data_IF_583143530428
#
_entry.id   IF_583143530428
#
_cell.length_a   1.000
_cell.length_b   1.000
_cell.length_c   1.000
_cell.angle_alpha   90.00
_cell.angle_beta   90.00
_cell.angle_gamma   90.00
#
_symmetry.space_group_name_H-M   'P 1'
#
loop_
_entity.id
_entity.type
_entity.pdbx_description
1 polymer ?
#
# COMPACT_ATOMS: atom_id res chain seq x y z
N UNK A 1 -10.14 -32.36 -19.73
CA UNK A 1 -8.97 -31.16 -19.02
C UNK A 1 -9.40 -30.28 -18.48
N UNK A 2 -8.91 -30.49 -17.37
CA UNK A 2 -9.38 -30.17 -15.91
C UNK A 2 -8.72 -28.58 -15.60
N UNK A 3 -9.64 -27.54 -15.73
CA UNK A 3 -9.38 -26.07 -16.32
C UNK A 3 -8.40 -25.69 -14.74
N UNK A 4 -7.34 -25.33 -14.68
CA UNK A 4 -6.59 -24.92 -13.87
C UNK A 4 -6.97 -23.40 -13.89
N UNK A 5 -7.86 -23.64 -12.27
CA UNK A 5 -7.96 -22.95 -11.42
C UNK A 5 -7.18 -21.23 -11.38
N UNK A 6 -7.95 -20.30 -11.95
CA UNK A 6 -7.26 -19.55 -12.34
C UNK A 6 -6.21 -19.44 -11.07
N UNK A 7 -5.14 -18.83 -10.77
CA UNK A 7 -4.30 -18.32 -9.86
C UNK A 7 -5.08 -16.92 -9.20
N UNK A 8 -5.98 -16.83 -8.38
CA UNK A 8 -6.19 -15.64 -7.56
C UNK A 8 -4.84 -14.84 -6.81
N UNK A 9 -4.28 -13.79 -6.95
CA UNK A 9 -3.46 -13.02 -6.63
C UNK A 9 -4.00 -12.24 -5.67
N UNK A 10 -5.27 -12.00 -5.49
CA UNK A 10 -5.82 -11.00 -4.34
C UNK A 10 -5.78 -9.75 -4.74
N UNK A 11 -5.73 -8.62 -3.94
CA UNK A 11 -5.37 -7.20 -3.89
C UNK A 11 -4.27 -6.86 -3.26
N UNK A 12 -3.36 -5.74 -3.73
CA UNK A 12 -2.10 -5.24 -2.71
C UNK A 12 -2.23 -4.96 -1.43
N UNK A 13 -2.00 -5.40 -0.29
CA UNK A 13 -2.11 -5.11 0.69
C UNK A 13 -0.56 -4.25 1.94
N UNK A 14 0.37 -4.87 1.11
CA UNK A 14 1.45 -4.63 2.23
C UNK A 14 2.49 -4.70 0.93
N UNK A 15 3.65 -4.03 1.50
CA UNK A 15 5.49 -4.49 0.99
C UNK A 15 6.13 -4.88 2.21
N UNK A 16 6.81 -6.04 2.04
CA UNK A 16 7.42 -6.89 2.81
C UNK A 16 9.25 -6.33 2.83
N UNK A 17 10.20 -6.17 3.60
CA UNK A 17 11.36 -5.90 2.81
C UNK A 17 12.17 -6.73 3.76
N UNK A 18 12.74 -7.68 3.56
CA UNK A 18 13.57 -8.98 4.16
C UNK A 18 15.22 -8.54 4.34
N UNK A 19 15.77 -7.96 5.88
CA UNK A 19 17.16 -7.57 5.68
C UNK A 19 17.68 -9.21 6.10
N UNK A 20 18.64 -9.29 5.61
CA UNK A 20 19.41 -10.65 5.55
C UNK A 20 20.65 -10.21 6.22
N UNK A 21 22.09 -10.86 6.15
CA UNK A 21 23.70 -10.74 6.30
C UNK A 21 24.02 -10.12 4.82
N UNK A 22 23.70 -10.35 3.81
CA UNK A 22 24.11 -9.88 2.81
C UNK A 22 23.48 -9.34 1.66
N UNK A 23 22.29 -9.26 1.91
CA UNK A 23 21.10 -8.90 1.22
C UNK A 23 19.77 -8.50 1.66
N UNK A 24 18.86 -7.60 1.28
CA UNK A 24 17.79 -7.04 1.19
C UNK A 24 16.95 -7.71 0.19
N UNK A 25 15.47 -8.84 0.38
CA UNK A 25 14.93 -9.37 -0.27
C UNK A 25 13.42 -8.43 -0.19
N UNK A 26 13.06 -7.99 -1.24
CA UNK A 26 11.55 -6.81 -1.30
C UNK A 26 10.52 -7.82 -2.04
N UNK A 27 9.44 -8.65 -1.34
CA UNK A 27 8.04 -8.92 -1.55
C UNK A 27 6.98 -7.79 -1.82
N UNK A 28 5.78 -8.52 -2.44
CA UNK A 28 4.55 -8.47 -2.58
C UNK A 28 4.04 -8.88 -2.02
N UNK A 29 3.32 -8.29 -0.77
CA UNK A 29 1.92 -9.33 -0.15
C UNK A 29 0.57 -8.87 -0.60
N UNK A 30 0.18 -9.76 -0.80
CA UNK A 30 -1.26 -9.81 -1.82
C UNK A 30 -1.84 -10.48 -0.78
N UNK A 31 -3.68 -10.48 -0.34
CA UNK A 31 -4.37 -10.60 0.18
C UNK A 31 -4.55 -12.17 0.14
N UNK A 32 -4.20 -13.09 -0.57
CA UNK A 32 -4.06 -14.23 -0.96
C UNK A 32 -2.51 -15.22 -0.76
N UNK A 33 -1.86 -14.05 -1.34
CA UNK A 33 -0.33 -14.87 -2.02
C UNK A 33 0.62 -13.53 -1.91
N UNK A 34 2.26 -14.19 -1.55
CA UNK A 34 3.07 -13.34 -1.27
C UNK A 34 3.85 -13.34 -2.84
N UNK A 35 4.86 -12.48 -3.56
CA UNK A 35 5.45 -12.87 -4.73
C UNK A 35 6.52 -11.81 -3.99
N UNK A 36 7.95 -12.25 -4.89
CA UNK A 36 9.30 -11.72 -5.11
C UNK A 36 9.32 -10.46 -5.95
N UNK A 37 9.96 -9.81 -5.43
CA UNK A 37 10.11 -8.49 -6.41
C UNK A 37 11.29 -8.38 -6.87
N UNK A 38 12.28 -8.03 -5.63
CA UNK A 38 13.77 -7.77 -6.29
C UNK A 38 14.36 -8.45 -4.88
N UNK A 39 15.97 -8.52 -5.30
CA UNK A 39 16.75 -8.67 -4.24
C UNK A 39 17.72 -8.12 -4.37
N UNK A 40 18.22 -6.88 -3.00
CA UNK A 40 19.56 -6.24 -4.00
C UNK A 40 20.38 -6.51 -2.52
N UNK A 41 21.80 -7.17 -3.25
CA UNK A 41 22.75 -7.30 -2.98
C UNK A 41 23.80 -6.39 -1.55
N UNK A 42 24.09 -6.60 -0.92
CA UNK A 42 25.71 -6.09 0.13
C UNK A 42 26.49 -6.40 -0.44
N UNK A 43 26.71 -5.11 -1.84
CA UNK A 43 28.32 -5.42 -2.46
C UNK A 43 29.85 -5.88 -1.44
N UNK A 44 29.92 -5.34 -0.56
CA UNK A 44 30.97 -5.43 0.56
C UNK A 44 30.96 -5.59 2.19
N UNK A 45 31.23 -5.51 3.12
CA UNK A 45 30.99 -5.22 4.39
C UNK A 45 30.09 -4.66 5.06
N UNK A 46 29.48 -5.07 5.93
CA UNK A 46 28.22 -3.89 6.42
C UNK A 46 29.00 -3.06 7.36
N UNK A 47 30.25 -3.18 7.55
CA UNK A 47 30.84 -2.31 8.53
C UNK A 47 31.17 -1.00 8.05
N UNK A 48 31.12 -1.04 6.29
CA UNK A 48 31.47 0.64 5.61
C UNK A 48 30.56 1.44 5.81
N UNK A 49 30.55 2.57 6.27
CA UNK A 49 28.65 3.15 6.48
C UNK A 49 28.55 3.70 5.03
N UNK A 50 29.39 4.24 4.15
CA UNK A 50 29.65 4.22 2.84
C UNK A 50 28.67 3.36 2.24
N UNK A 51 29.15 2.33 2.29
CA UNK A 51 28.08 1.07 1.75
C UNK A 51 26.60 0.58 2.25
N UNK A 52 26.45 0.67 3.40
CA UNK A 52 25.22 0.63 4.29
C UNK A 52 24.34 1.97 3.81
N UNK A 53 25.00 2.60 3.74
CA UNK A 53 24.11 4.10 3.28
C UNK A 53 23.43 3.66 2.05
N UNK A 54 24.60 3.80 0.65
CA UNK A 54 23.97 3.40 -0.70
C UNK A 54 23.51 2.02 -0.32
N UNK A 55 23.38 0.94 -0.08
CA UNK A 55 22.56 0.11 -0.13
C UNK A 55 21.02 0.37 0.50
N UNK A 56 20.78 1.00 1.83
CA UNK A 56 19.92 1.61 2.05
C UNK A 56 18.98 2.51 1.61
N UNK A 57 19.52 3.43 0.77
CA UNK A 57 19.16 4.23 -0.60
C UNK A 57 18.64 3.49 -1.44
N UNK A 58 19.17 2.52 -2.14
CA UNK A 58 19.09 1.25 -2.86
C UNK A 58 17.71 0.64 -2.91
N UNK A 59 17.45 0.12 -1.22
CA UNK A 59 15.95 -0.70 -1.09
C UNK A 59 14.73 0.83 -1.35
N UNK A 60 14.89 2.26 -0.60
CA UNK A 60 14.51 2.84 -0.78
C UNK A 60 13.75 3.74 -2.29
N UNK A 61 14.77 3.36 -2.74
CA UNK A 61 14.55 4.03 -4.54
C UNK A 61 13.73 2.45 -4.96
N UNK A 62 13.87 1.37 -4.59
CA UNK A 62 13.14 0.36 -5.19
C UNK A 62 11.40 0.37 -4.43
N UNK A 63 11.51 0.77 -3.17
CA UNK A 63 10.00 0.99 -2.97
C UNK A 63 9.53 2.23 -3.50
N UNK A 64 10.06 3.29 -4.04
CA UNK A 64 9.28 4.27 -4.44
C UNK A 64 8.13 3.98 -6.11
N UNK A 65 8.56 2.84 -6.70
CA UNK A 65 7.18 2.96 -7.57
C UNK A 65 6.35 1.94 -6.63
N UNK A 66 6.59 1.17 -6.20
CA UNK A 66 5.26 0.76 -5.42
C UNK A 66 4.27 1.99 -4.29
N UNK A 67 5.00 2.88 -3.46
CA UNK A 67 4.78 3.57 -2.82
C UNK A 67 3.25 3.98 -3.93
N UNK A 68 4.46 5.09 -4.76
CA UNK A 68 3.35 5.63 -5.95
C UNK A 68 1.73 4.59 -6.60
N UNK A 69 1.98 3.55 -6.41
CA UNK A 69 1.05 2.56 -6.84
C UNK A 69 0.07 2.57 -5.53
N UNK A 70 0.36 3.38 -4.38
CA UNK A 70 -0.45 3.49 -3.55
C UNK A 70 -0.77 2.75 -2.14
N UNK A 71 0.24 1.36 -2.01
CA UNK A 71 0.43 0.44 -1.19
C UNK A 71 1.85 1.12 -0.38
N UNK A 72 1.11 1.42 1.08
CA UNK A 72 2.20 2.73 2.12
C UNK A 72 1.90 1.85 3.28
N UNK A 73 1.89 0.17 3.66
CA UNK A 73 2.09 -0.39 4.92
C UNK A 73 3.67 -1.34 4.48
N UNK A 74 4.44 -0.94 4.91
CA UNK A 74 5.88 -1.45 4.49
C UNK A 74 6.03 -2.11 5.89
N UNK A 75 6.23 -3.95 5.96
CA UNK A 75 6.70 -4.27 6.91
C UNK A 75 8.02 -4.81 6.60
N UNK A 76 9.37 -4.43 7.54
CA UNK A 76 10.38 -4.42 7.65
C UNK A 76 10.95 -5.82 8.40
N UNK A 77 11.69 -6.54 8.00
CA UNK A 77 11.43 -8.13 8.53
C UNK A 77 12.97 -8.22 8.74
N UNK A 78 13.66 -8.66 10.01
CA UNK A 78 15.14 -9.09 10.29
C UNK A 78 14.94 -10.25 11.21
N UNK A 79 16.24 -11.00 11.00
CA UNK A 79 16.58 -11.90 12.26
C UNK A 79 16.79 -11.06 13.63
N UNK A 80 16.28 -12.07 14.61
CA UNK A 80 16.40 -11.80 16.30
C UNK A 80 17.25 -10.63 16.71
N UNK A 81 18.61 -11.28 16.59
CA UNK A 81 19.80 -10.55 16.86
C UNK A 81 20.36 -9.58 16.03
N UNK A 82 19.73 -9.12 15.26
CA UNK A 82 20.61 -7.96 14.08
C UNK A 82 19.69 -6.53 14.50
N UNK A 83 20.26 -5.72 14.50
CA UNK A 83 19.79 -4.09 14.65
C UNK A 83 19.66 -3.87 12.58
N UNK A 84 19.15 -4.51 11.92
CA UNK A 84 19.28 -4.12 10.32
C UNK A 84 17.80 -3.94 10.35
N UNK A 85 16.92 -4.11 10.74
CA UNK A 85 15.48 -3.65 10.48
C UNK A 85 15.66 -2.01 11.66
N UNK A 86 16.55 -1.89 12.34
CA UNK A 86 16.66 -0.41 13.07
C UNK A 86 17.21 0.41 12.37
N UNK A 87 18.61 0.00 11.72
CA UNK A 87 19.57 0.62 11.12
C UNK A 87 18.72 1.33 9.63
N UNK A 88 17.94 0.62 9.21
CA UNK A 88 16.97 0.84 8.02
C UNK A 88 16.45 1.89 8.44
N UNK A 89 15.37 1.60 9.64
CA UNK A 89 14.88 2.61 10.07
C UNK A 89 14.88 3.88 10.60
N UNK A 90 16.30 4.05 10.79
CA UNK A 90 16.95 4.71 11.70
C UNK A 90 17.25 5.53 9.99
N UNK A 91 17.41 5.28 9.35
CA UNK A 91 18.12 5.81 8.02
C UNK A 91 17.00 6.29 7.45
N UNK A 92 15.88 5.97 7.23
CA UNK A 92 14.47 6.49 6.72
C UNK A 92 14.68 7.84 6.85
N UNK A 93 14.06 7.80 8.96
CA UNK A 93 14.06 8.90 9.70
C UNK A 93 14.89 9.86 8.95
N UNK A 94 16.23 9.99 9.14
CA UNK A 94 17.38 10.60 8.88
C UNK A 94 16.89 11.06 7.85
N UNK A 95 16.91 10.67 6.52
CA UNK A 95 17.01 10.91 5.46
C UNK A 95 15.97 10.92 4.45
N UNK A 96 14.60 10.17 4.75
CA UNK A 96 13.27 9.88 3.93
C UNK A 96 12.41 10.51 4.49
N UNK A 97 12.40 11.56 5.60
CA UNK A 97 11.69 12.07 6.85
C UNK A 97 10.15 12.63 6.27
N UNK A 98 10.00 12.77 4.93
CA UNK A 98 8.82 13.13 3.72
C UNK A 98 8.10 11.47 3.99
N UNK A 99 8.55 10.12 4.11
CA UNK A 99 8.23 8.88 4.30
C UNK A 99 7.72 8.88 5.70
N UNK A 100 7.46 9.69 6.30
CA UNK A 100 7.56 8.76 7.87
C UNK A 100 6.61 9.94 8.31
N UNK A 101 6.75 11.50 8.20
CA UNK A 101 6.18 12.43 8.87
C UNK A 101 4.32 12.13 8.16
N UNK A 102 3.83 12.50 9.97
CA UNK A 102 2.49 12.24 9.78
C UNK A 102 1.59 13.20 9.03
N UNK A 103 1.89 14.20 8.00
CA UNK A 103 1.33 15.86 7.57
C UNK A 103 1.91 15.49 5.96
N UNK A 104 2.43 14.39 5.73
CA UNK A 104 2.60 14.10 4.14
C UNK A 104 1.63 12.89 3.64
N UNK A 105 1.03 13.66 2.03
CA UNK A 105 0.48 12.74 1.38
C UNK A 105 0.98 11.26 0.88
N UNK A 106 2.37 11.32 1.04
CA UNK A 106 3.28 10.33 0.67
C UNK A 106 3.47 9.38 1.56
N UNK A 107 3.35 9.43 2.96
CA UNK A 107 3.77 8.84 3.95
C UNK A 107 3.07 7.73 3.72
N UNK A 108 4.57 6.51 4.25
CA UNK A 108 4.22 5.55 4.58
C UNK A 108 4.35 5.02 6.11
N UNK A 109 3.23 3.51 6.16
CA UNK A 109 3.64 3.02 7.68
C UNK A 109 4.79 2.32 7.81
N UNK A 110 5.43 2.09 8.30
CA UNK A 110 6.62 1.00 8.96
C UNK A 110 6.34 0.18 9.87
N UNK A 111 5.72 -1.16 9.93
CA UNK A 111 6.32 -2.18 11.09
C UNK A 111 7.24 -2.89 11.03
N UNK A 112 7.56 -3.39 12.35
CA UNK A 112 9.01 -4.16 12.72
C UNK A 112 8.23 -5.51 12.51
N UNK A 113 8.92 -6.56 12.11
CA UNK A 113 8.27 -8.05 12.72
C UNK A 113 9.89 -9.09 12.57
N UNK A 114 10.07 -9.65 13.48
CA UNK A 114 11.58 -10.62 13.46
C UNK A 114 11.13 -11.52 12.70
N UNK A 115 11.98 -12.14 11.80
CA UNK A 115 12.00 -13.33 10.98
C UNK A 115 12.65 -13.34 9.61
N UNK A 116 12.80 -13.93 9.10
CA UNK A 116 13.80 -14.16 7.68
C UNK A 116 12.44 -14.00 6.84
N UNK A 117 13.23 -13.31 5.40
CA UNK A 117 12.56 -13.10 4.17
C UNK A 117 13.60 -13.43 3.32
N UNK A 118 14.48 -14.75 3.43
CA UNK A 118 15.10 -15.03 2.70
C UNK A 118 14.64 -15.93 1.12
N UNK A 119 13.99 -17.23 1.78
CA UNK A 119 13.09 -17.79 1.17
C UNK A 119 11.43 -17.50 0.91
N UNK A 120 10.56 -17.95 -0.26
CA UNK A 120 9.35 -18.05 -0.40
C UNK A 120 8.63 -18.85 0.64
N UNK A 121 9.03 -19.72 0.98
CA UNK A 121 8.78 -20.70 2.36
C UNK A 121 8.64 -20.04 3.32
N UNK A 122 9.63 -19.38 3.97
CA UNK A 122 9.75 -18.51 5.16
C UNK A 122 8.97 -17.48 5.28
N UNK A 123 8.83 -16.47 3.81
CA UNK A 123 7.83 -15.90 3.91
C UNK A 123 6.12 -15.83 4.08
N UNK A 124 5.86 -17.01 3.65
CA UNK A 124 4.74 -17.74 3.54
C UNK A 124 4.34 -17.59 4.85
N UNK A 125 4.88 -18.87 5.62
CA UNK A 125 4.68 -18.69 6.95
C UNK A 125 4.65 -17.61 7.59
N UNK A 126 5.52 -16.81 7.68
CA UNK A 126 5.51 -15.61 8.39
C UNK A 126 4.17 -14.50 8.11
N UNK A 127 3.87 -14.34 6.78
CA UNK A 127 2.49 -13.78 6.29
C UNK A 127 1.59 -14.34 6.83
N UNK A 128 1.16 -15.92 7.18
CA UNK A 128 0.37 -16.13 8.13
C UNK A 128 0.49 -16.07 9.80
N UNK A 129 1.08 -15.47 10.42
CA UNK A 129 1.37 -15.30 11.80
C UNK A 129 0.47 -14.49 11.94
N UNK A 130 -0.12 -14.88 13.45
CA UNK A 130 -1.33 -13.59 13.41
C UNK A 130 -0.65 -12.14 13.92
N UNK A 131 0.52 -12.46 14.50
CA UNK A 131 2.05 -11.15 14.55
C UNK A 131 1.69 -10.13 13.38
N UNK A 132 1.82 -10.94 12.18
CA UNK A 132 1.91 -9.96 11.10
C UNK A 132 0.34 -9.50 10.29
N UNK A 133 -0.36 -10.74 10.59
CA UNK A 133 -1.82 -9.96 10.51
C UNK A 133 -2.60 -8.64 11.28
N UNK A 134 -2.15 -8.94 12.27
CA UNK A 134 -2.33 -7.91 13.32
C UNK A 134 -1.78 -6.33 13.03
N UNK A 135 -0.50 -6.45 12.62
CA UNK A 135 0.58 -5.33 12.09
C UNK A 135 -0.33 -5.31 10.93
N UNK A 136 -0.43 -5.68 10.12
CA UNK A 136 -1.38 -5.10 8.92
C UNK A 136 -2.65 -4.91 9.21
N UNK A 137 -3.25 -5.41 9.51
CA UNK A 137 -4.65 -4.61 9.74
C UNK A 137 -4.67 -3.39 11.13
N UNK A 138 -3.91 -3.65 11.64
CA UNK A 138 -3.32 -2.24 12.08
C UNK A 138 -2.53 -0.85 11.06
N UNK A 139 -1.70 -1.18 10.57
CA UNK A 139 -1.53 -0.16 9.48
C UNK A 139 -2.44 -0.11 8.59
N UNK A 140 -2.75 -1.08 7.78
CA UNK A 140 -4.02 -0.36 6.66
C UNK A 140 -4.99 -0.05 7.72
N UNK A 141 -5.35 -0.23 8.69
CA UNK A 141 -6.99 0.57 9.65
C UNK A 141 -6.21 2.26 9.09
N UNK A 142 -5.26 2.17 10.64
CA UNK A 142 -4.52 3.86 10.50
C UNK A 142 -4.68 4.85 9.05
N UNK A 143 -4.42 3.77 8.36
CA UNK A 143 -3.65 4.45 7.15
C UNK A 143 -5.25 4.65 6.16
N UNK A 144 -6.22 4.22 6.12
CA UNK A 144 -7.45 4.12 5.78
C UNK A 144 -8.05 5.32 6.75
N UNK A 145 -8.34 5.28 7.61
CA UNK A 145 -8.69 6.73 9.02
C UNK A 145 -7.97 8.03 9.00
N UNK A 146 -7.13 7.98 7.79
CA UNK A 146 -6.36 8.98 8.13
C UNK A 146 -6.66 9.57 6.54
N UNK A 147 -6.77 8.42 5.65
CA UNK A 147 -7.65 9.40 4.22
C UNK A 147 -9.23 9.35 4.73
N UNK A 148 -9.78 8.22 4.97
CA UNK A 148 -11.17 8.92 5.64
C UNK A 148 -11.64 10.30 6.38
N UNK A 149 -10.64 10.44 7.45
CA UNK A 149 -10.52 11.56 7.85
C UNK A 149 -9.98 13.02 7.45
N UNK A 150 -9.35 12.57 6.23
CA UNK A 150 -9.13 13.80 5.32
C UNK A 150 -10.32 14.01 4.31
N UNK A 151 -10.98 13.00 4.14
CA UNK A 151 -12.42 13.32 3.10
C UNK A 151 -13.40 13.75 3.64
N UNK A 152 -13.22 13.59 5.18
CA UNK A 152 -14.08 14.46 6.30
C UNK A 152 -14.21 15.76 6.75
N UNK A 153 -12.66 16.22 6.63
CA UNK A 153 -12.04 17.82 6.90
C UNK A 153 -12.77 18.78 5.42
N UNK A 154 -12.43 17.79 4.32
CA UNK A 154 -13.07 18.71 3.08
C UNK A 154 -14.11 18.44 2.87
N UNK A 155 -15.64 17.33 3.07
CA UNK A 155 -16.59 17.76 3.19
C UNK A 155 -17.62 18.79 4.25
N UNK A 156 -16.55 19.29 5.19
CA UNK A 156 -16.95 20.27 6.00
C UNK A 156 -17.02 21.72 5.43
N UNK A 157 -15.63 21.51 4.45
CA UNK A 157 -14.86 22.52 4.26
C UNK A 157 -15.77 23.55 2.90
N UNK A 158 -16.43 24.49 3.10
CA UNK A 158 -17.05 25.44 1.97
C UNK A 158 -16.31 25.99 1.31
N UNK A 159 -15.54 25.82 -0.01
CA UNK A 159 -15.06 26.59 -1.35
C UNK A 159 -13.71 25.35 -1.48
N UNK A 160 -13.36 24.11 -1.57
CA UNK A 160 -12.43 23.28 -2.07
C UNK A 160 -13.32 22.56 -3.03
N UNK A 161 -11.96 23.05 -4.08
CA UNK A 161 -11.96 22.11 -5.19
C UNK A 161 -12.09 20.65 -5.65
N UNK A 162 -12.86 20.12 -4.47
CA UNK A 162 -12.83 18.93 -4.27
C UNK A 162 -13.74 17.77 -5.04
N UNK A 163 -13.80 17.21 -5.57
CA UNK A 163 -14.90 16.01 -6.07
C UNK A 163 -14.97 15.10 -5.44
N UNK A 164 -16.00 14.22 -4.60
CA UNK A 164 -16.51 13.46 -4.06
C UNK A 164 -17.54 12.59 -4.74
N UNK A 165 -17.30 11.59 -5.31
CA UNK A 165 -17.95 10.68 -6.11
C UNK A 165 -18.36 9.65 -5.49
N UNK A 166 -19.50 8.82 -5.30
CA UNK A 166 -20.28 7.68 -4.08
C UNK A 166 -21.17 6.15 -5.35
N UNK A 167 -21.31 6.96 -6.54
CA UNK A 167 -21.63 6.24 -7.59
C UNK A 167 -20.81 5.55 -8.14
N UNK A 168 -21.46 4.03 -8.49
CA UNK A 168 -20.12 3.39 -9.53
C UNK A 168 -20.03 4.24 -10.89
N UNK A 169 -21.33 4.36 -11.37
CA UNK A 169 -21.78 5.38 -12.52
C UNK A 169 -20.94 6.67 -12.85
N UNK A 170 -20.81 7.56 -11.57
CA UNK A 170 -20.00 8.76 -11.69
C UNK A 170 -18.67 8.23 -11.82
N UNK A 171 -17.98 7.27 -10.92
CA UNK A 171 -17.06 7.16 -10.97
C UNK A 171 -16.34 6.49 -12.36
N UNK A 172 -17.34 5.48 -13.39
CA UNK A 172 -16.63 5.03 -14.29
C UNK A 172 -16.58 6.25 -15.49
N UNK A 173 -17.82 6.93 -15.17
CA UNK A 173 -17.42 8.25 -15.75
C UNK A 173 -15.90 9.53 -16.02
N UNK A 174 -15.61 9.35 -14.12
CA UNK A 174 -14.85 10.15 -14.28
C UNK A 174 -13.35 9.35 -14.30
N UNK A 175 -13.34 7.93 -14.44
CA UNK A 175 -12.41 7.31 -14.58
C UNK A 175 -11.83 7.06 -16.04
N UNK A 176 -13.15 6.95 -16.98
CA UNK A 176 -12.63 6.05 -18.20
C UNK A 176 -12.74 7.60 -19.30
N UNK A 177 -13.09 9.08 -19.13
CA UNK A 177 -13.07 10.27 -18.86
C UNK A 177 -11.31 10.86 -19.51
N UNK A 178 -10.66 10.37 -20.84
CA UNK A 178 -9.31 10.58 -20.95
C UNK A 178 -8.98 11.80 -21.43
N UNK A 179 -9.98 12.91 -21.06
CA UNK A 179 -9.68 14.35 -21.58
C UNK A 179 -9.38 15.37 -20.10
N UNK A 180 -9.58 15.04 -18.96
CA UNK A 180 -9.61 15.05 -17.62
C UNK A 180 -8.43 14.69 -17.15
N UNK A 181 -7.29 14.78 -17.69
CA UNK A 181 -6.26 13.63 -16.85
C UNK A 181 -5.08 14.88 -16.20
N UNK A 182 -5.63 15.74 -15.64
CA UNK A 182 -5.06 16.94 -14.50
C UNK A 182 -4.41 15.72 -13.60
N UNK A 183 -2.98 16.05 -14.57
CA UNK A 183 -1.83 15.26 -13.22
C UNK A 183 -1.75 16.21 -12.04
N UNK A 184 -1.89 17.43 -11.67
CA UNK A 184 -1.71 17.98 -10.78
C UNK A 184 -2.77 17.73 -9.30
N UNK A 185 -3.70 16.71 -9.44
CA UNK A 185 -4.39 16.20 -8.66
C UNK A 185 -4.56 14.78 -8.24
N UNK A 186 -4.48 14.68 -7.07
CA UNK A 186 -4.31 13.31 -6.26
C UNK A 186 -5.78 12.99 -5.90
N UNK A 187 -5.68 11.79 -7.31
CA UNK A 187 -7.15 10.99 -7.31
C UNK A 187 -7.02 9.96 -6.44
N UNK A 188 -8.25 9.55 -5.59
CA UNK A 188 -8.16 8.13 -5.26
C UNK A 188 -9.09 7.56 -4.84
N UNK A 189 -9.56 6.12 -5.19
CA UNK A 189 -10.40 5.34 -5.25
C UNK A 189 -10.30 4.34 -4.11
N UNK A 190 -11.79 4.31 -3.06
CA UNK A 190 -11.85 3.42 -2.20
C UNK A 190 -12.76 2.62 -2.47
N UNK A 191 -12.33 1.25 -1.43
CA UNK A 191 -13.59 0.16 -2.03
C UNK A 191 -13.50 -0.37 -0.35
N UNK A 192 -14.72 -1.27 -0.20
CA UNK A 192 -14.96 -2.09 0.82
C UNK A 192 -14.48 -3.40 0.33
N UNK A 193 -13.87 -4.43 1.00
CA UNK A 193 -13.79 -5.53 0.69
C UNK A 193 -15.26 -6.30 0.66
N UNK A 194 -16.26 -6.03 1.50
CA UNK A 194 -17.29 -6.28 1.25
C UNK A 194 -18.20 -6.25 0.33
N UNK A 195 -17.99 -5.04 -0.69
CA UNK A 195 -18.53 -4.24 -1.72
C UNK A 195 -17.81 -5.44 -3.24
N UNK A 196 -16.38 -5.50 -3.03
CA UNK A 196 -16.12 -6.13 -4.14
C UNK A 196 -16.71 -7.57 -3.72
N UNK A 197 -16.87 -8.17 -2.77
CA UNK A 197 -17.23 -9.57 -3.15
C UNK A 197 -18.85 -9.53 -3.34
N UNK A 198 -19.40 -8.61 -2.91
CA UNK A 198 -20.76 -9.02 -3.11
C UNK A 198 -21.59 -8.16 -3.65
N UNK A 199 -20.71 -7.51 -4.57
CA UNK A 199 -21.35 -5.87 -5.86
C UNK A 199 -21.67 -7.20 -6.76
N UNK A 200 -23.34 -7.43 -7.34
CA UNK A 200 -23.45 -8.22 -8.57
C UNK A 200 -22.47 -7.67 -9.99
N UNK A 201 -22.59 -6.09 -10.10
CA UNK A 201 -21.40 -5.57 -11.26
C UNK A 201 -19.35 -5.77 -10.88
N UNK A 202 -19.74 -6.85 -10.66
CA UNK A 202 -17.89 -7.32 -10.49
C UNK A 202 -17.19 -7.37 -11.49
N UNK A 203 -17.21 -7.45 -12.89
CA UNK A 203 -16.84 -6.92 -13.97
C UNK A 203 -16.34 -5.41 -14.04
N UNK A 204 -17.62 -4.42 -13.67
CA UNK A 204 -17.41 -3.15 -13.88
C UNK A 204 -16.55 -3.00 -12.70
N UNK A 205 -16.40 -3.27 -11.97
CA UNK A 205 -15.59 -2.90 -10.72
C UNK A 205 -14.31 -3.23 -10.98
N UNK A 206 -13.81 -4.73 -11.42
CA UNK A 206 -12.59 -4.99 -11.52
C UNK A 206 -11.76 -3.99 -12.86
N UNK A 207 -12.89 -3.93 -13.97
CA UNK A 207 -12.98 -2.71 -14.97
C UNK A 207 -11.82 -1.51 -14.82
N UNK A 208 -13.03 -0.65 -13.91
CA UNK A 208 -12.59 0.58 -13.03
C UNK A 208 -11.32 0.78 -12.00
N UNK A 209 -10.70 -0.89 -11.24
CA UNK A 209 -9.99 -0.64 -10.91
C UNK A 209 -8.92 -1.11 -11.91
N UNK A 210 -9.02 -1.53 -12.41
CA UNK A 210 -7.42 -1.96 -13.92
C UNK A 210 -7.29 -0.42 -14.41
N UNK A 211 -8.46 0.24 -14.87
CA UNK A 211 -8.28 1.75 -15.50
C UNK A 211 -7.74 2.61 -14.36
N UNK A 212 -8.39 2.45 -13.43
CA UNK A 212 -7.80 3.62 -12.74
C UNK A 212 -6.33 3.38 -11.88
N UNK A 213 -5.75 2.08 -12.05
CA UNK A 213 -4.08 1.94 -11.96
C UNK A 213 -3.35 2.16 -13.30
N UNK A 214 -4.18 2.32 -14.13
CA UNK A 214 -3.23 2.10 -15.81
C UNK A 214 -3.32 3.80 -15.03
N UNK A 215 -4.06 4.79 -14.39
CA UNK A 215 -4.35 6.09 -14.57
C UNK A 215 -3.95 6.51 -13.43
N UNK A 216 -2.83 5.70 -12.66
CA UNK A 216 -2.12 6.47 -11.19
C UNK A 216 -3.22 6.87 -10.40
N UNK A 217 -4.28 6.62 -10.50
CA UNK A 217 -4.70 6.43 -9.26
C UNK A 217 -4.77 5.90 -8.56
N UNK A 218 -4.26 6.37 -6.96
CA UNK A 218 -4.36 5.19 -5.83
C UNK A 218 -5.84 4.75 -5.34
N UNK A 219 -5.41 3.37 -5.50
CA UNK A 219 -6.67 2.93 -5.19
C UNK A 219 -6.36 1.79 -3.68
N UNK A 220 -7.61 1.52 -2.93
CA UNK A 220 -7.35 0.93 -2.13
C UNK A 220 -8.67 0.22 -1.78
N UNK A 221 -8.66 -0.78 -0.75
CA UNK A 221 -9.60 -2.03 -0.59
C UNK A 221 -9.41 -2.08 1.01
N UNK A 222 -10.46 -1.59 1.72
CA UNK A 222 -10.48 -1.74 3.05
C UNK A 222 -11.79 -2.44 3.64
N UNK A 223 -10.98 -3.19 4.91
CA UNK A 223 -11.93 -4.14 5.74
C UNK A 223 -12.98 -3.47 6.10
N UNK A 224 -14.26 -3.90 5.49
CA UNK A 224 -15.54 -3.38 6.06
C UNK A 224 -16.22 -3.09 7.52
N UNK A 225 -14.78 -4.16 8.27
CA UNK A 225 -15.46 -4.55 9.69
C UNK A 225 -14.61 -3.03 10.32
N UNK A 226 -13.57 -2.22 9.85
CA UNK A 226 -12.81 -1.31 10.48
C UNK A 226 -13.22 -0.17 10.67
N UNK A 227 -12.78 1.02 11.24
CA UNK A 227 -14.09 2.70 11.17
C UNK A 227 -14.00 3.11 10.32
N UNK A 228 -13.05 3.12 9.73
CA UNK A 228 -12.60 3.73 8.18
C UNK A 228 -13.79 2.66 7.15
N UNK A 229 -13.78 1.33 6.93
CA UNK A 229 -14.69 0.49 6.57
C UNK A 229 -15.94 0.80 6.58
N UNK A 230 -16.36 1.08 7.57
CA UNK A 230 -17.65 1.10 7.96
C UNK A 230 -18.32 2.84 7.79
N UNK A 231 -17.37 3.66 7.73
CA UNK A 231 -17.59 4.46 6.96
C UNK A 231 -18.04 4.89 5.48
N UNK A 232 -16.59 4.28 4.60
CA UNK A 232 -16.55 4.18 3.30
C UNK A 232 -18.15 3.33 2.82
N UNK A 233 -18.97 2.52 4.12
CA UNK A 233 -19.88 1.59 3.68
C UNK A 233 -21.10 2.60 3.99
N UNK A 234 -21.06 3.40 4.42
CA UNK A 234 -22.18 4.37 4.54
C UNK A 234 -22.57 5.43 3.62
N UNK A 235 -21.10 5.59 2.51
CA UNK A 235 -21.20 5.87 0.83
C UNK A 235 -21.66 5.20 -0.03
N UNK A 236 -22.04 3.72 0.37
CA UNK A 236 -22.23 2.80 -0.53
C UNK A 236 -21.39 1.45 -1.03
N UNK A 237 -19.85 1.72 -0.18
CA UNK A 237 -18.86 0.85 0.20
C UNK A 237 -18.12 0.42 -1.04
N UNK A 238 -18.09 2.14 -1.93
CA UNK A 238 -16.96 2.50 -3.12
C UNK A 238 -17.17 4.03 -2.82
N UNK A 239 -16.02 4.63 -2.93
CA UNK A 239 -15.90 6.17 -2.95
C UNK A 239 -14.96 6.39 -3.60
N UNK A 240 -14.67 7.33 -4.68
CA UNK A 240 -13.69 7.97 -5.11
C UNK A 240 -13.58 9.43 -4.92
N UNK A 241 -12.27 10.51 -4.70
CA UNK A 241 -12.73 11.88 -4.90
C UNK A 241 -11.11 12.26 -5.38
N UNK A 242 -11.56 13.18 -5.79
CA UNK A 242 -10.05 14.31 -6.22
C UNK A 242 -9.51 15.11 -5.89
N UNK A 243 -8.51 15.32 -5.54
CA UNK A 243 -8.07 16.63 -3.99
C UNK A 243 -6.63 16.98 -4.50
N UNK A 244 -6.90 18.33 -4.60
CA UNK A 244 -5.62 19.28 -5.22
C UNK A 244 -3.93 18.56 -4.89
N UNK A 245 -3.61 18.56 -5.39
CA UNK A 245 -1.86 18.33 -4.77
C UNK A 245 -2.10 19.65 -4.23
N UNK A 246 -1.10 19.68 -2.60
CA UNK A 246 -0.52 20.70 -1.97
C UNK A 246 1.11 19.87 -2.39
#
# INVERSE_FOLDING_TARGET
MKRKQGYKRGYPVALLVGFENANAVLWHVFSHVVKLHLTLELGRKRTDERVLYNFHESVVEALKPMLREGVKSIVVVAPMITTYAEDFLDHVRKHHNYLVQSNNPNRATFAKLVGSADQPAKVAQLVKTKEFRELIAETTSGEADHIVNALEKHLYSIGSDWIVLFSLKEIEEMVYNRERNDNSRMKCLLLTDKYLAEAGDKNRIHRVLQISKNREVKTRIVKAETVAGKRISQFGGIVFFVMPNK
#
